data_IF_790194961308
#
_entry.id   IF_790194961308
#
_cell.length_a   1.000
_cell.length_b   1.000
_cell.length_c   1.000
_cell.angle_alpha   90.00
_cell.angle_beta   90.00
_cell.angle_gamma   90.00
#
_symmetry.space_group_name_H-M   'P 1'
#
loop_
_entity.id
_entity.type
_entity.pdbx_description
1 polymer ?
#
# COMPACT_ATOMS: atom_id res chain seq x y z
N UNK A 1 -8.14 -10.16 0.00
CA UNK A 1 -6.77 -9.47 0.06
C UNK A 1 -6.98 -8.40 -1.15
N UNK A 2 -7.34 -9.09 -2.42
CA UNK A 2 -7.26 -8.36 -3.50
C UNK A 2 -7.90 -6.93 -3.33
N UNK A 3 -9.28 -6.91 -3.09
CA UNK A 3 -9.64 -5.70 -2.72
C UNK A 3 -8.77 -4.95 -1.39
N UNK A 4 -8.35 -5.80 -0.69
CA UNK A 4 -7.38 -4.33 0.38
C UNK A 4 -5.97 -3.63 -0.50
N UNK A 5 -5.51 -5.02 -1.23
CA UNK A 5 -3.88 -4.25 -2.12
C UNK A 5 -4.89 -3.56 -3.10
N UNK A 6 -5.95 -3.58 -4.28
CA UNK A 6 -6.36 -2.13 -4.53
C UNK A 6 -6.72 -1.07 -3.84
N UNK A 7 -7.66 -1.39 -2.81
CA UNK A 7 -7.87 0.20 -1.69
C UNK A 7 -6.33 0.82 -1.39
N UNK A 8 -5.38 0.07 -0.98
CA UNK A 8 -4.63 0.66 -0.41
C UNK A 8 -3.46 1.29 -2.14
N UNK A 9 -3.48 0.61 -2.80
CA UNK A 9 -2.69 1.27 -4.01
C UNK A 9 -3.34 2.42 -5.14
N UNK A 10 -4.78 2.49 -4.63
CA UNK A 10 -5.87 3.38 -4.66
C UNK A 10 -5.53 5.21 -3.53
N UNK A 11 -4.63 4.45 -2.83
CA UNK A 11 -4.77 6.22 -1.58
C UNK A 11 -3.35 5.93 -1.74
N UNK A 12 -2.72 5.32 -2.11
CA UNK A 12 -1.06 5.22 -2.57
C UNK A 12 -1.50 6.39 -3.62
N UNK A 13 -1.84 6.39 -4.72
CA UNK A 13 -1.90 6.65 -6.16
C UNK A 13 -2.30 8.36 -5.25
N UNK A 14 -3.50 8.71 -4.41
CA UNK A 14 -3.75 9.57 -4.22
C UNK A 14 -2.70 10.65 -3.60
N UNK A 15 -1.73 10.00 -2.91
CA UNK A 15 -0.71 10.61 -2.52
C UNK A 15 0.88 10.90 -3.07
N UNK A 16 0.64 10.23 -4.42
CA UNK A 16 1.29 10.12 -5.77
C UNK A 16 2.85 9.71 -5.14
N UNK A 17 2.28 8.31 -4.36
CA UNK A 17 3.40 7.29 -4.30
C UNK A 17 3.55 6.52 -5.58
N UNK A 18 5.18 6.04 -5.79
CA UNK A 18 5.82 5.26 -7.12
C UNK A 18 5.11 3.80 -6.63
N UNK A 19 5.70 3.92 -7.83
CA UNK A 19 5.22 2.17 -8.38
C UNK A 19 6.06 1.25 -7.61
N UNK A 20 7.32 1.56 -6.90
CA UNK A 20 8.01 0.75 -6.05
C UNK A 20 7.26 0.37 -4.50
N UNK A 21 6.11 1.39 -4.41
CA UNK A 21 5.49 1.33 -2.76
C UNK A 21 4.70 0.09 -3.50
N UNK A 22 3.65 0.67 -4.40
CA UNK A 22 2.35 -0.27 -4.90
C UNK A 22 3.11 -2.14 -5.20
N UNK A 23 4.36 -2.11 -5.51
CA UNK A 23 4.80 -3.12 -5.59
C UNK A 23 5.23 -4.10 -4.07
N UNK A 24 5.68 -3.05 -3.46
CA UNK A 24 5.54 -3.55 -1.37
C UNK A 24 4.28 -3.68 -1.33
N UNK A 25 3.12 -3.47 -1.59
CA UNK A 25 1.81 -3.71 -1.31
C UNK A 25 1.13 -4.85 -2.27
N UNK A 26 1.54 -5.17 -3.18
CA UNK A 26 1.07 -6.55 -4.05
C UNK A 26 2.34 -7.37 -3.52
N UNK A 27 3.07 -7.50 -2.84
CA UNK A 27 4.31 -8.39 -2.06
C UNK A 27 2.99 -9.18 -1.16
N UNK A 28 2.26 -8.62 -0.68
CA UNK A 28 1.93 -8.41 0.97
C UNK A 28 0.67 -10.04 0.89
N UNK A 29 0.64 -10.64 1.32
CA UNK A 29 0.02 -12.18 1.54
C UNK A 29 -1.15 -11.91 2.08
N UNK A 30 -1.49 -11.27 3.06
CA UNK A 30 -2.42 -11.07 3.60
C UNK A 30 -3.06 -9.64 3.87
N UNK A 31 -4.58 -9.37 4.19
CA UNK A 31 -4.99 -8.02 4.51
C UNK A 31 -4.10 -7.24 5.45
N UNK A 32 -3.88 -8.12 6.53
CA UNK A 32 -3.11 -7.07 7.70
C UNK A 32 -2.16 -6.93 7.08
N UNK A 33 -1.28 -7.76 6.42
CA UNK A 33 0.04 -6.97 5.58
C UNK A 33 0.09 -6.19 4.27
N UNK A 34 -1.12 -5.95 3.86
CA UNK A 34 -1.56 -4.86 2.99
C UNK A 34 -1.56 -3.54 3.97
N UNK A 35 -2.30 -3.54 4.80
CA UNK A 35 -2.77 -2.47 5.63
C UNK A 35 -1.53 -2.27 6.95
N UNK A 36 -0.41 -3.15 7.04
CA UNK A 36 0.58 -2.64 7.71
C UNK A 36 1.82 -2.06 6.56
N UNK A 37 1.76 -2.61 5.61
CA UNK A 37 2.92 -1.91 4.55
C UNK A 37 1.94 -0.48 4.21
N UNK A 38 1.28 -0.18 4.32
CA UNK A 38 0.48 0.86 3.21
C UNK A 38 0.78 2.25 4.61
N UNK A 39 0.29 1.57 5.34
CA UNK A 39 0.54 2.57 7.03
C UNK A 39 1.82 3.27 7.62
N UNK A 40 2.61 1.80 7.18
CA UNK A 40 4.43 2.19 7.15
C UNK A 40 5.08 3.25 5.69
N UNK A 41 4.30 2.86 4.97
CA UNK A 41 4.70 4.50 3.92
C UNK A 41 3.64 5.49 3.97
N UNK A 42 2.83 5.51 4.52
CA UNK A 42 2.35 6.87 4.56
C UNK A 42 2.73 7.67 5.97
N UNK A 43 3.12 6.55 6.83
CA UNK A 43 3.69 7.51 8.56
C UNK A 43 5.13 7.96 7.55
N UNK A 44 5.81 7.29 6.61
CA UNK A 44 7.00 8.17 6.31
C UNK A 44 6.94 9.08 5.59
N UNK A 45 5.87 9.46 4.98
CA UNK A 45 5.46 11.08 3.93
C UNK A 45 5.70 11.91 4.88
N UNK A 46 6.19 12.98 4.40
CA UNK A 46 6.29 14.13 4.84
C UNK A 46 4.85 14.68 4.99
#
# INVERSE_FOLDING_TARGET
LAEAKCAANSELDAYGCSDFYKRLIDKAKTVEGVEALKDAILAAKP
#
